data_IF_126121634206
#
_entry.id   IF_126121634206
#
_cell.length_a   1.000
_cell.length_b   1.000
_cell.length_c   1.000
_cell.angle_alpha   90.00
_cell.angle_beta   90.00
_cell.angle_gamma   90.00
#
_symmetry.space_group_name_H-M   'P 1'
#
loop_
_entity.id
_entity.type
_entity.pdbx_description
1 polymer ?
#
# COMPACT_ATOMS: atom_id res chain seq x y z
N UNK A 1 -0.64 -6.31 7.31
CA UNK A 1 -1.72 -5.53 6.26
C UNK A 1 -1.87 -3.96 6.93
N UNK A 2 -2.41 -3.56 6.02
CA UNK A 2 -2.06 -1.60 6.32
C UNK A 2 -3.75 -1.10 5.36
N UNK A 3 -3.75 -0.26 5.91
CA UNK A 3 -5.17 0.21 5.46
C UNK A 3 -5.13 1.99 5.39
N UNK A 4 -5.16 2.55 3.98
CA UNK A 4 -4.55 4.03 4.12
C UNK A 4 -5.86 4.61 2.99
N UNK A 5 -6.30 6.17 3.48
CA UNK A 5 -7.11 6.65 2.38
C UNK A 5 -5.83 7.21 1.38
N UNK A 6 -6.39 7.40 -0.19
CA UNK A 6 -5.80 8.12 -0.90
C UNK A 6 -5.53 10.02 -0.67
N UNK A 7 -4.82 10.13 -0.62
CA UNK A 7 -3.97 11.29 -1.30
C UNK A 7 -3.15 11.94 -2.10
N UNK A 8 -3.02 11.25 -2.92
CA UNK A 8 -1.97 11.34 -3.78
C UNK A 8 -0.41 10.35 -3.72
N UNK A 9 0.05 10.82 -4.75
CA UNK A 9 1.26 9.54 -4.82
C UNK A 9 2.68 9.68 -3.24
N UNK A 10 2.68 10.51 -3.14
CA UNK A 10 3.52 11.18 -1.40
C UNK A 10 3.36 10.43 -0.43
N UNK A 11 1.36 10.39 -0.38
CA UNK A 11 1.22 9.20 0.60
C UNK A 11 1.01 8.14 0.98
N UNK A 12 1.06 7.51 -0.46
CA UNK A 12 1.20 6.19 -1.33
C UNK A 12 2.57 5.71 -0.59
N UNK A 13 3.68 6.50 -1.09
CA UNK A 13 5.08 5.98 -0.94
C UNK A 13 5.18 6.08 0.69
N UNK A 14 4.75 6.89 1.63
CA UNK A 14 4.90 6.65 2.84
C UNK A 14 4.19 5.06 3.46
N UNK A 15 2.71 5.25 3.36
CA UNK A 15 1.95 4.27 3.40
C UNK A 15 2.74 2.78 3.06
N UNK A 16 3.56 2.82 1.69
CA UNK A 16 4.63 1.26 1.55
C UNK A 16 5.65 1.61 2.10
N UNK A 17 6.52 2.29 2.73
CA UNK A 17 7.69 2.77 3.88
C UNK A 17 6.77 1.96 5.12
N UNK A 18 5.46 2.77 5.82
CA UNK A 18 5.46 2.19 6.85
C UNK A 18 4.76 0.67 6.95
N UNK A 19 4.59 0.22 6.05
CA UNK A 19 4.10 -1.57 5.89
C UNK A 19 5.26 -2.03 5.46
N UNK A 20 6.42 -1.59 5.04
CA UNK A 20 7.42 -2.69 4.65
C UNK A 20 8.03 -2.65 6.43
N UNK A 21 8.10 -1.18 7.19
CA UNK A 21 9.27 -1.26 8.63
C UNK A 21 8.15 -2.43 9.33
N UNK A 22 7.08 -2.33 9.13
CA UNK A 22 6.15 -3.20 10.08
C UNK A 22 6.29 -4.20 9.92
N UNK A 23 6.46 -4.69 8.32
CA UNK A 23 6.63 -6.69 7.92
C UNK A 23 8.19 -6.85 8.24
N UNK A 24 9.21 -5.87 8.70
CA UNK A 24 10.55 -6.30 8.99
C UNK A 24 10.79 -6.66 10.14
N UNK A 25 9.28 -5.95 11.14
CA UNK A 25 9.79 -6.38 12.39
C UNK A 25 9.31 -7.66 13.16
N UNK A 26 8.35 -8.25 11.86
CA UNK A 26 8.32 -9.43 11.60
C UNK A 26 8.86 -10.94 11.03
N UNK A 27 9.76 -9.92 10.37
CA UNK A 27 10.71 -11.31 9.45
C UNK A 27 9.99 -11.62 8.43
N UNK A 28 8.38 -10.63 7.61
CA UNK A 28 7.72 -11.29 6.66
C UNK A 28 7.91 -10.54 5.15
N UNK A 29 8.04 -11.06 4.34
CA UNK A 29 8.09 -10.20 2.73
C UNK A 29 7.07 -9.92 1.92
N UNK A 30 6.15 -10.23 3.18
CA UNK A 30 4.81 -10.04 1.66
C UNK A 30 3.57 -9.05 2.48
N UNK A 31 3.38 -8.04 2.11
CA UNK A 31 2.19 -7.24 2.49
C UNK A 31 1.21 -6.57 1.27
N UNK A 32 0.08 -6.50 2.35
CA UNK A 32 -1.45 -6.31 1.48
C UNK A 32 -1.52 -4.55 1.89
N UNK A 33 -2.00 -3.93 1.03
CA UNK A 33 -2.01 -2.51 1.46
C UNK A 33 -3.34 -2.11 0.34
N UNK A 34 -4.56 -1.83 1.50
CA UNK A 34 -5.86 -1.27 0.74
C UNK A 34 -5.94 0.22 1.32
N UNK A 35 -6.36 1.11 -0.21
CA UNK A 35 -6.49 2.21 -0.60
C UNK A 35 -7.72 2.68 -0.52
N UNK A 36 -8.18 3.30 0.21
CA UNK A 36 -9.81 3.84 -0.06
C UNK A 36 -9.69 5.24 -0.80
N UNK A 37 -10.03 5.12 -2.25
CA UNK A 37 -10.07 6.42 -3.20
C UNK A 37 -11.47 7.05 -3.17
N UNK A 38 -11.50 8.14 -2.24
CA UNK A 38 -12.58 9.31 -2.09
C UNK A 38 -12.71 10.22 -2.68
N UNK A 39 -12.11 10.02 -3.92
CA UNK A 39 -12.25 10.88 -5.57
C UNK A 39 -13.39 10.85 -6.61
N UNK A 40 -14.06 11.97 -6.68
CA UNK A 40 -15.46 11.75 -7.27
C UNK A 40 -15.37 10.30 -8.82
N UNK A 41 -13.80 10.16 -9.07
CA UNK A 41 -13.80 9.30 -10.06
C UNK A 41 -12.17 8.35 -9.67
N UNK A 42 -13.55 7.25 -8.60
CA UNK A 42 -12.56 6.58 -7.83
C UNK A 42 -12.59 5.41 -9.29
N UNK A 43 -11.07 4.73 -9.12
CA UNK A 43 -10.82 3.50 -10.46
C UNK A 43 -10.73 3.02 -9.31
N UNK A 44 -11.31 1.40 -9.59
CA UNK A 44 -11.30 0.22 -8.85
C UNK A 44 -9.75 -0.20 -9.56
N UNK A 45 -8.37 -0.18 -8.88
CA UNK A 45 -7.11 -0.76 -9.55
C UNK A 45 -6.81 -1.81 -8.17
N UNK A 46 -5.64 -2.67 -9.10
CA UNK A 46 -4.97 -3.47 -7.95
C UNK A 46 -3.49 -3.57 -9.04
N UNK A 47 -2.54 -3.85 -8.22
CA UNK A 47 -1.00 -3.73 -8.43
C UNK A 47 -0.38 -4.34 -7.54
N UNK A 48 0.57 -5.10 -8.12
CA UNK A 48 1.61 -5.72 -7.08
C UNK A 48 2.88 -4.81 -6.98
N UNK A 49 3.07 -4.53 -6.21
CA UNK A 49 4.53 -3.60 -5.88
C UNK A 49 5.67 -4.26 -5.22
N UNK A 50 6.89 -4.27 -5.94
CA UNK A 50 7.82 -4.63 -5.64
C UNK A 50 8.91 -3.49 -4.49
N UNK A 51 8.75 -3.35 -3.36
CA UNK A 51 9.49 -2.48 -2.51
C UNK A 51 10.12 -2.78 -1.63
N UNK A 52 11.77 -2.88 -1.95
CA UNK A 52 12.81 -2.97 -1.27
C UNK A 52 12.77 -4.47 -1.47
N UNK A 53 13.05 -5.28 -0.42
CA UNK A 53 13.07 -6.58 -0.44
C UNK A 53 11.53 -7.80 -0.59
N UNK A 54 10.48 -6.37 -0.73
CA UNK A 54 9.36 -6.95 -0.18
C UNK A 54 8.27 -7.21 -1.03
N UNK A 55 7.11 -8.12 -1.35
CA UNK A 55 6.02 -7.91 -2.24
C UNK A 55 4.73 -7.31 -1.59
N UNK A 56 3.86 -6.35 -2.23
CA UNK A 56 3.15 -5.35 -1.53
C UNK A 56 2.28 -5.33 -2.40
N UNK A 57 0.95 -6.50 -1.99
CA UNK A 57 -0.34 -5.83 -3.07
C UNK A 57 -0.96 -5.15 -2.14
N UNK A 58 -1.38 -4.01 -3.99
CA UNK A 58 -1.84 -2.67 -3.42
C UNK A 58 -3.48 -3.15 -3.87
N UNK A 59 -4.53 -2.71 -3.41
CA UNK A 59 -5.59 -2.14 -3.87
C UNK A 59 -6.29 -0.83 -3.86
N UNK A 60 -6.74 -0.41 -4.74
CA UNK A 60 -7.77 0.58 -4.31
C UNK A 60 -9.41 0.86 -4.47
N UNK A 61 -9.77 1.29 -3.71
CA UNK A 61 -11.56 1.00 -3.58
C UNK A 61 -12.23 2.32 -3.49
#
# INVERSE_FOLDING_TARGET
MELKRWYGPKAHEKGLKQLSDYLDTYSLKQGYLLIYDFSRKKEYKQEDIAFLDKRIFAVWV
#
